data_IF_477182245518
#
_entry.id   IF_477182245518
#
_cell.length_a   1.000
_cell.length_b   1.000
_cell.length_c   1.000
_cell.angle_alpha   90.00
_cell.angle_beta   90.00
_cell.angle_gamma   90.00
#
_symmetry.space_group_name_H-M   'P 1'
#
loop_
_entity.id
_entity.type
_entity.pdbx_description
1 polymer ?
#
# COMPACT_ATOMS: atom_id res chain seq x y z
N UNK A 1 -39.07 41.17 -47.57
CA UNK A 1 -38.22 40.19 -47.85
C UNK A 1 -37.88 39.03 -46.33
N UNK A 2 -38.39 39.39 -45.14
CA UNK A 2 -39.69 38.10 -45.15
C UNK A 2 -39.20 36.95 -44.79
N UNK A 3 -39.02 36.45 -43.45
CA UNK A 3 -40.13 36.70 -42.01
C UNK A 3 -39.73 35.83 -40.86
N UNK A 4 -39.90 35.91 -39.99
CA UNK A 4 -41.23 36.83 -39.42
C UNK A 4 -40.96 36.66 -37.45
N UNK A 5 -41.95 37.29 -37.07
CA UNK A 5 -42.30 37.85 -35.47
C UNK A 5 -42.20 36.81 -34.63
N UNK A 6 -41.94 37.48 -33.36
CA UNK A 6 -42.34 38.34 -32.37
C UNK A 6 -43.69 37.63 -31.67
N UNK A 7 -43.69 37.11 -30.16
CA UNK A 7 -44.13 38.42 -28.59
C UNK A 7 -44.11 37.11 -27.72
N UNK A 8 -43.10 37.47 -26.74
CA UNK A 8 -43.86 38.50 -25.49
C UNK A 8 -44.73 37.30 -24.50
N UNK A 9 -44.89 37.29 -23.37
CA UNK A 9 -44.16 37.68 -22.31
C UNK A 9 -45.17 37.46 -21.35
N UNK A 10 -44.93 37.78 -19.86
CA UNK A 10 -45.71 37.43 -18.74
C UNK A 10 -46.05 35.86 -17.35
N UNK A 11 -45.80 36.23 -16.30
CA UNK A 11 -45.63 37.39 -15.50
C UNK A 11 -45.81 35.88 -14.26
N UNK A 12 -45.59 36.29 -13.47
CA UNK A 12 -45.57 35.73 -11.68
C UNK A 12 -47.01 35.76 -11.24
N UNK A 13 -47.65 34.70 -10.31
CA UNK A 13 -47.91 34.81 -8.85
C UNK A 13 -48.46 33.67 -8.49
N UNK A 14 -48.33 34.31 -6.87
CA UNK A 14 -48.28 33.28 -5.88
C UNK A 14 -49.75 32.36 -5.35
N UNK A 15 -49.76 31.63 -4.69
CA UNK A 15 -50.35 31.24 -3.46
C UNK A 15 -52.45 31.38 -4.00
N UNK A 16 -53.03 29.84 -3.30
CA UNK A 16 -54.04 30.10 -2.41
C UNK A 16 -54.76 28.65 -2.30
N UNK A 17 -54.61 28.40 -1.29
CA UNK A 17 -55.88 27.60 -0.28
C UNK A 17 -56.49 26.56 -1.22
N UNK A 18 -56.88 25.14 -0.26
CA UNK A 18 -58.04 24.36 -0.06
C UNK A 18 -58.17 23.40 0.70
N UNK A 19 -57.75 23.24 2.01
CA UNK A 19 -58.44 21.97 2.86
C UNK A 19 -58.46 20.13 2.57
N UNK A 20 -58.32 19.33 3.91
CA UNK A 20 -58.77 18.96 4.78
C UNK A 20 -58.09 17.96 5.21
N UNK A 21 -58.38 18.19 6.46
CA UNK A 21 -58.36 17.23 7.84
C UNK A 21 -57.90 15.90 7.97
N UNK A 22 -56.93 15.28 8.93
CA UNK A 22 -57.24 15.00 10.41
C UNK A 22 -55.95 14.93 11.61
N UNK A 23 -56.31 15.77 12.21
CA UNK A 23 -55.71 15.37 13.75
C UNK A 23 -55.17 13.95 14.35
N UNK A 24 -54.13 14.20 15.11
CA UNK A 24 -53.52 13.95 16.75
C UNK A 24 -53.35 14.07 17.31
N UNK A 25 -52.72 13.87 18.51
CA UNK A 25 -52.87 15.14 19.90
C UNK A 25 -51.45 14.96 20.32
N UNK A 26 -50.44 16.20 20.49
CA UNK A 26 -49.44 15.96 21.62
C UNK A 26 -50.42 16.21 22.79
N UNK A 27 -49.49 15.54 24.16
CA UNK A 27 -49.92 15.51 25.59
C UNK A 27 -47.97 15.71 26.59
N UNK A 28 -48.53 16.91 26.86
CA UNK A 28 -47.33 17.42 27.90
C UNK A 28 -47.98 16.70 29.02
N UNK A 29 -46.83 16.80 30.27
CA UNK A 29 -47.13 16.72 31.37
C UNK A 29 -45.66 17.02 32.02
N UNK A 30 -45.85 17.84 32.66
CA UNK A 30 -44.38 18.50 33.75
C UNK A 30 -44.77 17.78 35.11
N UNK A 31 -43.97 16.89 35.85
CA UNK A 31 -43.94 17.46 37.36
C UNK A 31 -42.42 16.76 37.69
N UNK A 32 -41.98 17.66 38.86
CA UNK A 32 -40.63 17.76 39.45
C UNK A 32 -39.85 16.62 40.10
N UNK A 33 -38.30 17.42 40.29
CA UNK A 33 -37.22 16.96 41.11
C UNK A 33 -37.43 15.71 41.94
N UNK A 34 -36.36 15.20 41.94
CA UNK A 34 -35.83 14.33 43.69
C UNK A 34 -34.35 14.40 42.62
N UNK A 35 -33.35 14.61 43.95
CA UNK A 35 -31.66 14.63 43.73
C UNK A 35 -31.25 13.48 44.44
N UNK A 36 -30.19 12.46 43.64
CA UNK A 36 -29.47 11.66 44.49
C UNK A 36 -27.83 11.49 43.50
N UNK A 37 -27.43 12.18 43.94
CA UNK A 37 -25.55 12.61 43.40
C UNK A 37 -24.83 10.97 43.60
N UNK A 38 -24.51 10.56 42.48
CA UNK A 38 -23.49 9.05 42.24
C UNK A 38 -22.75 9.44 41.33
N UNK A 39 -21.21 9.37 41.39
CA UNK A 39 -20.61 9.97 40.43
C UNK A 39 -20.12 8.71 39.00
N UNK A 40 -20.20 9.11 38.55
CA UNK A 40 -19.68 8.44 37.04
C UNK A 40 -17.91 8.55 36.87
N UNK A 41 -17.31 7.12 37.77
CA UNK A 41 -15.93 7.03 37.63
C UNK A 41 -15.83 5.68 37.97
N UNK A 42 -16.32 4.97 37.16
CA UNK A 42 -15.86 3.53 37.14
C UNK A 42 -16.20 2.52 36.06
N UNK A 43 -16.39 2.78 34.83
CA UNK A 43 -16.74 2.19 33.60
C UNK A 43 -15.58 1.95 32.69
N UNK A 44 -14.41 2.41 32.88
CA UNK A 44 -13.12 2.23 32.26
C UNK A 44 -12.08 1.14 33.15
N UNK A 45 -12.36 1.14 33.90
CA UNK A 45 -11.58 0.12 34.88
C UNK A 45 -11.25 -1.21 34.91
N UNK A 46 -12.83 -1.72 33.96
CA UNK A 46 -13.04 -2.87 34.23
C UNK A 46 -13.06 -3.85 32.68
N UNK A 47 -12.42 -3.30 31.90
CA UNK A 47 -12.32 -4.04 30.28
C UNK A 47 -10.73 -3.89 30.41
N UNK A 48 -9.79 -3.39 31.61
CA UNK A 48 -8.47 -3.32 30.99
C UNK A 48 -7.91 -4.27 31.76
N UNK A 49 -8.65 -5.61 32.85
CA UNK A 49 -8.13 -5.66 33.83
C UNK A 49 -8.47 -7.58 33.02
N UNK A 50 -9.26 -7.66 32.38
CA UNK A 50 -9.28 -8.90 31.53
C UNK A 50 -8.57 -9.38 30.41
N UNK A 51 -8.04 -8.59 30.29
CA UNK A 51 -6.82 -8.53 28.68
C UNK A 51 -5.38 -9.28 29.35
N UNK A 52 -5.17 -8.42 30.68
CA UNK A 52 -3.62 -8.85 31.02
C UNK A 52 -3.54 -9.67 32.03
N UNK A 53 -4.65 -10.86 32.00
CA UNK A 53 -4.21 -12.00 32.77
C UNK A 53 -4.26 -13.39 31.87
N UNK A 54 -4.44 -13.24 30.66
CA UNK A 54 -4.62 -14.31 29.90
C UNK A 54 -2.99 -14.83 29.12
N UNK A 55 -1.77 -14.35 29.52
CA UNK A 55 -0.76 -14.22 28.83
C UNK A 55 0.40 -14.94 29.78
N UNK A 56 -0.24 -15.13 30.96
CA UNK A 56 0.90 -16.17 31.94
C UNK A 56 0.57 -16.90 32.66
N UNK A 57 0.29 -17.89 31.62
CA UNK A 57 0.33 -19.48 32.57
C UNK A 57 -0.04 -20.72 31.14
N UNK A 58 0.87 -21.27 30.60
CA UNK A 58 1.34 -22.84 30.32
C UNK A 58 2.79 -23.09 29.95
N UNK A 59 3.57 -22.78 31.06
CA UNK A 59 4.65 -24.08 30.78
C UNK A 59 5.44 -24.88 32.19
N UNK A 60 4.20 -25.80 33.15
CA UNK A 60 4.73 -26.40 34.22
C UNK A 60 4.36 -27.71 33.99
N UNK A 61 5.31 -28.84 34.02
CA UNK A 61 4.97 -30.28 34.44
C UNK A 61 4.24 -30.60 34.95
N UNK A 62 3.73 -31.62 34.98
CA UNK A 62 2.69 -32.54 35.94
C UNK A 62 3.31 -33.84 36.25
N UNK A 63 3.91 -34.19 37.39
CA UNK A 63 3.83 -35.20 37.88
C UNK A 63 2.85 -35.28 38.72
N UNK A 64 2.40 -36.83 38.00
CA UNK A 64 1.62 -37.09 39.32
C UNK A 64 2.03 -38.30 40.01
N UNK A 65 2.15 -38.29 41.03
CA UNK A 65 2.09 -39.20 42.67
C UNK A 65 0.37 -39.58 42.26
N UNK A 66 -0.10 -40.97 42.60
CA UNK A 66 -0.67 -40.73 43.01
C UNK A 66 -0.82 -42.57 44.22
N UNK A 67 -0.90 -42.07 45.05
CA UNK A 67 -0.99 -43.49 46.41
C UNK A 67 -2.19 -43.70 46.74
N UNK A 68 -2.83 -45.09 46.24
CA UNK A 68 -3.84 -45.48 46.51
C UNK A 68 -3.53 -47.38 47.29
N UNK A 69 -4.20 -47.65 48.36
CA UNK A 69 -3.94 -48.92 49.22
C UNK A 69 -5.00 -49.83 49.00
N UNK A 70 -4.69 -51.18 48.50
CA UNK A 70 -5.49 -52.56 48.88
C UNK A 70 -6.30 -53.03 47.41
N UNK A 71 -6.09 -54.51 47.52
CA UNK A 71 -7.31 -55.16 47.23
C UNK A 71 -6.89 -56.51 46.17
N UNK A 72 -6.61 -57.51 46.31
CA UNK A 72 -6.99 -58.97 45.75
C UNK A 72 -6.90 -59.24 44.77
N UNK A 73 -6.13 -60.33 44.24
CA UNK A 73 -5.79 -61.47 43.11
C UNK A 73 -6.31 -60.96 41.64
N UNK A 74 -5.23 -62.05 40.95
CA UNK A 74 -5.20 -63.29 40.83
C UNK A 74 -4.19 -63.41 39.67
N UNK A 75 -2.90 -64.68 40.25
CA UNK A 75 -2.24 -65.31 38.76
C UNK A 75 -2.53 -65.21 37.41
N UNK A 76 -2.18 -64.82 36.63
CA UNK A 76 -0.92 -65.81 36.24
C UNK A 76 -0.16 -65.13 34.67
N UNK A 77 1.27 -65.60 34.79
CA UNK A 77 2.03 -66.15 33.11
C UNK A 77 3.34 -65.29 33.48
N UNK A 78 4.34 -66.91 32.91
CA UNK A 78 5.18 -67.01 33.41
C UNK A 78 6.45 -66.57 32.68
N UNK A 79 7.94 -66.13 33.53
CA UNK A 79 9.27 -66.72 33.27
C UNK A 79 9.66 -66.02 31.93
N UNK A 80 10.87 -65.07 32.04
CA UNK A 80 12.49 -65.56 32.69
C UNK A 80 13.38 -64.22 32.56
N UNK A 81 14.57 -64.29 33.79
CA UNK A 81 15.51 -64.02 33.86
C UNK A 81 16.46 -64.35 32.99
N UNK A 82 17.29 -63.47 32.53
CA UNK A 82 18.87 -63.91 32.70
C UNK A 82 19.44 -61.97 32.71
N UNK A 83 20.53 -62.48 33.83
CA UNK A 83 21.36 -60.90 33.90
C UNK A 83 22.22 -60.45 33.03
N UNK A 84 22.22 -59.45 32.78
CA UNK A 84 23.72 -58.89 32.71
C UNK A 84 24.03 -57.27 33.01
N UNK A 85 25.69 -57.47 33.63
CA UNK A 85 26.08 -56.25 35.04
C UNK A 85 26.03 -54.99 34.45
N UNK A 86 25.80 -53.60 35.20
CA UNK A 86 26.17 -52.84 35.32
C UNK A 86 27.76 -52.08 35.49
N UNK A 87 28.34 -51.41 34.35
CA UNK A 87 29.29 -50.01 35.07
C UNK A 87 28.43 -48.87 34.65
N UNK A 88 28.70 -47.73 35.71
CA UNK A 88 28.66 -46.60 35.37
C UNK A 88 29.10 -45.79 34.24
N UNK A 89 28.38 -44.91 33.41
CA UNK A 89 29.28 -43.85 32.86
C UNK A 89 29.25 -42.31 33.42
N UNK A 90 29.94 -41.81 33.51
CA UNK A 90 30.48 -40.71 33.79
C UNK A 90 29.71 -39.13 33.56
N UNK A 91 28.78 -38.52 34.59
CA UNK A 91 28.32 -37.23 34.24
C UNK A 91 29.27 -36.25 33.20
N UNK A 92 29.12 -36.33 31.86
CA UNK A 92 29.22 -35.03 31.10
C UNK A 92 28.56 -34.03 31.29
N UNK A 93 28.99 -32.73 32.32
CA UNK A 93 28.74 -31.06 32.76
C UNK A 93 28.20 -30.46 31.26
N UNK A 94 27.18 -30.36 30.94
CA UNK A 94 27.26 -29.73 29.13
C UNK A 94 27.69 -28.41 29.46
N UNK A 95 28.82 -28.03 28.85
CA UNK A 95 29.45 -27.14 28.46
C UNK A 95 28.66 -25.75 28.13
N UNK A 96 28.48 -24.69 28.09
CA UNK A 96 27.49 -23.75 27.38
C UNK A 96 27.89 -23.63 26.17
N UNK A 97 27.18 -23.61 25.42
CA UNK A 97 27.85 -23.28 23.42
C UNK A 97 28.04 -22.24 23.57
N UNK A 98 29.68 -22.55 22.95
CA UNK A 98 29.88 -20.92 22.26
C UNK A 98 29.31 -20.66 21.61
N UNK A 99 28.29 -19.58 21.62
CA UNK A 99 28.49 -18.82 20.39
C UNK A 99 29.26 -18.11 19.29
N UNK A 100 29.30 -19.16 18.14
CA UNK A 100 29.86 -18.51 17.12
C UNK A 100 29.90 -17.08 16.63
N UNK A 101 30.74 -16.24 17.26
CA UNK A 101 30.58 -15.30 15.96
C UNK A 101 30.28 -15.16 15.28
N UNK A 102 28.91 -14.77 14.53
CA UNK A 102 28.24 -14.72 13.40
C UNK A 102 29.12 -13.37 12.66
N UNK A 103 29.93 -14.25 11.69
CA UNK A 103 30.57 -13.35 10.76
C UNK A 103 30.17 -12.03 10.04
N UNK A 104 30.83 -11.16 10.20
CA UNK A 104 30.47 -9.24 9.93
C UNK A 104 29.79 -9.96 8.55
N UNK A 105 29.93 -9.66 7.93
CA UNK A 105 29.65 -10.52 6.17
C UNK A 105 27.94 -11.21 6.55
N UNK A 106 28.06 -11.91 7.08
CA UNK A 106 26.66 -12.70 7.16
C UNK A 106 25.29 -12.04 7.79
N UNK A 107 25.67 -11.11 8.77
CA UNK A 107 25.12 -9.82 9.79
C UNK A 107 24.66 -9.16 8.57
N UNK A 108 25.74 -8.77 7.80
CA UNK A 108 25.23 -7.46 6.72
C UNK A 108 24.67 -7.85 5.96
N UNK A 109 24.59 -9.18 5.39
CA UNK A 109 23.96 -9.88 4.26
C UNK A 109 22.10 -9.73 5.36
N UNK A 110 22.48 -10.46 6.28
CA UNK A 110 20.72 -10.53 6.79
C UNK A 110 20.21 -8.68 7.43
N UNK A 111 21.02 -8.00 7.41
CA UNK A 111 20.38 -6.18 7.17
C UNK A 111 19.69 -5.74 6.01
N UNK A 112 20.78 -6.33 4.98
CA UNK A 112 20.48 -5.66 3.37
C UNK A 112 19.39 -6.90 3.41
N UNK A 113 19.15 -8.31 3.56
CA UNK A 113 17.82 -8.54 3.08
C UNK A 113 16.38 -8.23 3.62
N UNK A 114 16.55 -8.00 5.15
CA UNK A 114 15.84 -7.22 5.92
C UNK A 114 15.47 -6.02 5.32
N UNK A 115 16.29 -4.94 4.83
CA UNK A 115 16.35 -3.83 4.54
C UNK A 115 15.61 -4.03 2.41
N UNK A 116 15.99 -5.02 1.66
CA UNK A 116 15.62 -5.23 0.80
C UNK A 116 14.05 -5.57 0.91
N UNK A 117 13.55 -6.41 1.66
CA UNK A 117 11.91 -6.48 1.96
C UNK A 117 11.35 -5.71 2.41
N UNK A 118 11.93 -4.55 3.64
CA UNK A 118 11.39 -3.50 4.00
C UNK A 118 11.08 -2.26 3.32
N UNK A 119 11.97 -1.76 1.85
CA UNK A 119 11.44 -1.49 1.26
C UNK A 119 10.92 -1.49 -0.25
N UNK A 120 10.00 -2.58 -0.27
CA UNK A 120 9.26 -2.85 -1.77
C UNK A 120 10.12 -2.73 -2.65
N UNK A 121 11.36 -3.19 -3.33
CA UNK A 121 12.18 -3.10 -4.30
C UNK A 121 11.34 -2.56 -5.28
N UNK A 122 9.98 -3.54 -6.14
CA UNK A 122 10.16 -2.91 -6.68
C UNK A 122 9.37 -1.71 -7.39
N UNK A 123 8.28 -1.30 -5.93
CA UNK A 123 7.72 0.06 -6.05
C UNK A 123 8.96 1.03 -6.30
N UNK A 124 10.03 0.67 -5.39
CA UNK A 124 10.96 1.55 -5.72
C UNK A 124 11.81 1.88 -7.08
N UNK A 125 12.01 0.37 -7.81
CA UNK A 125 11.74 0.59 -9.25
C UNK A 125 11.17 1.58 -9.87
N UNK A 126 9.78 1.24 -9.77
CA UNK A 126 8.91 1.83 -10.71
C UNK A 126 8.74 3.75 -10.31
N UNK A 127 9.42 4.17 -9.11
CA UNK A 127 9.70 5.20 -8.87
C UNK A 127 10.62 5.67 -9.37
N UNK A 128 11.51 5.04 -9.15
CA UNK A 128 13.25 5.58 -9.62
C UNK A 128 12.89 5.76 -11.46
N UNK A 129 12.27 4.99 -12.37
CA UNK A 129 11.63 5.10 -13.64
C UNK A 129 10.75 5.91 -13.89
N UNK A 130 9.62 6.41 -13.11
CA UNK A 130 8.77 7.78 -13.17
C UNK A 130 9.55 8.53 -13.20
N UNK A 131 10.68 8.97 -12.10
CA UNK A 131 11.20 9.93 -12.19
C UNK A 131 12.17 10.59 -13.22
N UNK A 132 12.75 9.65 -13.77
CA UNK A 132 13.66 9.19 -14.71
C UNK A 132 12.67 9.90 -16.08
N UNK A 133 12.13 9.04 -16.58
CA UNK A 133 10.54 9.12 -17.55
C UNK A 133 9.68 10.46 -17.91
N UNK A 134 9.57 10.86 -16.55
CA UNK A 134 8.94 12.32 -16.23
C UNK A 134 10.03 13.44 -16.43
N UNK A 135 11.55 13.21 -16.12
CA UNK A 135 11.97 14.69 -16.40
C UNK A 135 12.71 14.58 -17.44
N UNK A 136 12.75 13.39 -18.22
CA UNK A 136 12.98 13.40 -19.59
C UNK A 136 12.43 13.93 -20.41
N UNK A 137 10.57 13.94 -20.17
CA UNK A 137 9.51 14.50 -20.82
C UNK A 137 9.75 16.42 -20.74
N UNK A 138 10.63 16.87 -19.89
CA UNK A 138 11.38 18.26 -20.34
C UNK A 138 12.40 18.40 -20.85
N UNK A 139 12.97 17.50 -21.37
CA UNK A 139 13.73 17.39 -22.75
C UNK A 139 13.08 18.19 -23.79
N UNK A 140 13.94 19.23 -24.85
CA UNK A 140 13.42 19.72 -25.89
C UNK A 140 14.66 19.18 -27.03
N UNK A 141 15.85 19.63 -26.06
CA UNK A 141 16.92 19.55 -27.55
C UNK A 141 17.76 18.49 -26.63
N UNK A 142 18.61 17.86 -27.67
CA UNK A 142 19.94 16.98 -26.62
C UNK A 142 20.66 17.87 -25.87
N UNK A 143 20.90 18.94 -25.83
CA UNK A 143 21.81 19.94 -25.15
C UNK A 143 21.05 20.03 -23.54
N UNK A 144 20.38 19.51 -23.95
CA UNK A 144 19.48 19.93 -22.04
C UNK A 144 19.90 18.49 -21.24
N UNK A 145 20.30 17.95 -22.04
CA UNK A 145 20.95 16.63 -20.93
C UNK A 145 22.34 16.47 -20.75
N UNK A 146 22.66 17.55 -19.90
CA UNK A 146 23.77 18.25 -19.21
C UNK A 146 24.05 17.22 -17.95
N UNK A 147 25.11 17.68 -17.39
CA UNK A 147 25.54 17.47 -16.04
C UNK A 147 24.51 17.65 -15.18
N UNK A 148 23.94 19.67 -15.22
CA UNK A 148 23.20 19.89 -14.57
C UNK A 148 21.73 19.07 -14.56
N UNK A 149 21.16 18.90 -15.63
CA UNK A 149 20.21 17.68 -15.68
C UNK A 149 20.23 16.19 -14.79
N UNK A 150 21.28 15.51 -15.23
CA UNK A 150 21.50 14.48 -14.18
C UNK A 150 21.80 14.62 -12.37
N UNK A 151 22.00 16.04 -12.48
CA UNK A 151 22.14 16.43 -10.74
C UNK A 151 20.51 16.50 -11.01
N UNK A 152 19.80 17.40 -11.27
CA UNK A 152 18.18 17.79 -11.29
C UNK A 152 17.75 16.60 -11.03
N UNK A 153 17.80 15.21 -11.39
CA UNK A 153 17.38 13.64 -11.46
C UNK A 153 17.09 13.19 -10.10
N UNK A 154 18.64 13.19 -9.47
CA UNK A 154 18.79 12.95 -8.43
C UNK A 154 18.69 13.86 -7.44
N UNK A 155 18.07 15.14 -7.27
CA UNK A 155 17.77 15.78 -6.77
C UNK A 155 16.29 15.33 -6.57
N UNK A 156 15.58 15.07 -7.25
CA UNK A 156 13.98 14.87 -7.28
C UNK A 156 14.22 13.04 -6.85
N UNK A 157 14.99 12.28 -7.03
CA UNK A 157 15.11 10.59 -6.88
C UNK A 157 15.12 10.94 -5.51
N UNK A 158 16.39 11.38 -4.84
CA UNK A 158 16.98 10.73 -3.45
C UNK A 158 15.76 11.47 -2.57
N UNK A 159 15.25 12.68 -2.14
CA UNK A 159 14.04 12.88 -1.08
C UNK A 159 12.77 12.05 -1.15
N UNK A 160 12.55 11.62 -2.63
CA UNK A 160 11.40 10.96 -2.93
C UNK A 160 11.79 9.44 -2.58
N UNK A 161 12.83 8.64 -2.58
CA UNK A 161 12.86 7.58 -2.22
C UNK A 161 12.83 7.65 -0.67
N UNK A 162 13.59 8.40 0.46
CA UNK A 162 13.28 8.54 1.45
C UNK A 162 11.52 8.39 1.76
N UNK A 163 11.06 9.67 1.41
CA UNK A 163 9.71 9.44 1.39
C UNK A 163 8.62 7.78 1.10
N UNK A 164 8.99 7.30 -0.03
CA UNK A 164 8.73 6.15 -0.61
C UNK A 164 8.97 4.82 0.50
N UNK A 165 9.95 4.47 1.09
CA UNK A 165 10.49 3.88 2.33
C UNK A 165 9.29 4.36 3.47
N UNK A 166 9.30 5.34 3.79
CA UNK A 166 8.49 5.99 4.83
C UNK A 166 7.35 5.66 5.11
N UNK A 167 6.75 5.67 3.64
CA UNK A 167 4.92 5.26 3.76
C UNK A 167 5.26 3.67 3.32
N UNK A 168 6.38 2.76 3.41
CA UNK A 168 5.92 1.64 3.15
C UNK A 168 5.78 1.22 4.83
N UNK A 169 7.13 1.81 5.42
CA UNK A 169 6.64 1.62 6.75
C UNK A 169 5.84 1.87 7.54
N UNK A 170 5.36 3.00 7.43
CA UNK A 170 3.53 3.46 8.08
C UNK A 170 3.32 2.30 7.47
N UNK A 171 2.75 1.99 6.60
CA UNK A 171 1.58 1.09 6.25
C UNK A 171 1.96 -0.52 6.83
N UNK A 172 3.36 -0.63 7.00
CA UNK A 172 3.20 -2.47 7.88
C UNK A 172 3.22 -2.00 9.08
N UNK A 173 3.34 -0.51 9.67
CA UNK A 173 3.40 -0.56 11.05
C UNK A 173 2.26 -1.09 11.95
N UNK A 174 1.16 -0.06 10.73
CA UNK A 174 -0.08 -0.09 10.84
C UNK A 174 -1.49 -1.07 10.35
N UNK A 175 -0.89 -1.91 9.90
CA UNK A 175 -1.16 -3.24 9.03
C UNK A 175 -0.07 -4.80 9.62
N UNK A 176 0.18 -4.16 11.13
CA UNK A 176 1.42 -5.24 11.05
C UNK A 176 0.39 -6.62 11.67
N UNK A 177 -0.90 -6.73 12.06
CA UNK A 177 -1.41 -8.15 12.53
C UNK A 177 -2.44 -8.48 11.05
N UNK A 178 -2.36 -7.48 10.03
CA UNK A 178 -3.19 -8.07 8.24
C UNK A 178 -1.77 -8.37 7.75
N UNK A 179 -0.92 -8.48 7.68
CA UNK A 179 0.23 -8.14 6.72
C UNK A 179 1.10 -9.88 7.78
N UNK A 180 0.53 -10.54 8.86
CA UNK A 180 0.98 -11.24 9.45
C UNK A 180 0.26 -12.87 8.71
N UNK A 181 -0.92 -12.62 8.20
CA UNK A 181 -1.73 -13.22 7.09
C UNK A 181 -1.34 -12.89 5.54
N UNK A 182 -1.40 -11.84 4.98
CA UNK A 182 -1.22 -11.46 3.77
C UNK A 182 0.19 -11.68 3.47
N UNK A 183 0.92 -11.27 3.73
CA UNK A 183 2.48 -10.92 3.73
C UNK A 183 3.99 -11.05 4.94
N UNK A 184 3.65 -12.38 5.69
CA UNK A 184 4.41 -12.98 6.53
C UNK A 184 6.03 -12.57 6.64
N UNK A 185 6.61 -12.72 5.45
CA UNK A 185 7.91 -12.58 4.98
C UNK A 185 8.45 -11.11 5.51
N UNK A 186 7.60 -10.25 5.81
CA UNK A 186 8.03 -8.83 5.80
C UNK A 186 8.66 -8.40 6.80
N UNK A 187 9.83 -7.49 6.91
CA UNK A 187 10.35 -7.43 8.47
C UNK A 187 9.96 -7.46 9.35
N UNK A 188 8.59 -6.29 9.27
CA UNK A 188 8.02 -6.20 10.97
C UNK A 188 7.50 -7.76 11.21
N UNK A 189 6.49 -7.66 10.23
CA UNK A 189 5.42 -9.45 10.44
C UNK A 189 6.17 -10.65 11.13
N UNK A 190 7.41 -10.64 9.96
CA UNK A 190 8.12 -11.75 10.50
C UNK A 190 9.28 -11.66 12.32
N UNK A 191 9.36 -10.25 12.66
CA UNK A 191 9.90 -10.38 14.02
C UNK A 191 11.21 -9.84 13.71
N UNK A 192 11.43 -9.78 12.56
CA UNK A 192 13.40 -9.23 11.72
C UNK A 192 13.64 -7.93 12.18
N UNK A 193 12.52 -7.06 12.24
CA UNK A 193 12.51 -5.69 12.43
C UNK A 193 11.27 -4.94 14.24
N UNK A 194 12.19 -4.65 15.02
CA UNK A 194 11.84 -4.06 15.79
C UNK A 194 10.42 -2.64 15.50
N UNK A 195 9.38 -2.95 16.15
CA UNK A 195 8.56 -2.15 16.05
C UNK A 195 9.21 -0.59 16.19
N UNK A 196 9.98 -0.44 17.11
CA UNK A 196 10.87 1.09 17.77
C UNK A 196 11.84 1.34 16.73
N UNK A 197 12.70 0.52 16.11
CA UNK A 197 13.20 0.68 15.01
C UNK A 197 12.80 1.39 13.84
N UNK A 198 11.50 0.18 13.76
CA UNK A 198 11.03 0.77 12.06
C UNK A 198 10.31 2.21 12.28
N UNK A 199 9.61 2.73 13.44
CA UNK A 199 9.64 3.84 13.55
C UNK A 199 10.11 5.04 13.56
N UNK A 200 11.39 4.70 14.12
CA UNK A 200 12.98 6.09 13.92
C UNK A 200 13.32 5.84 12.82
N UNK A 201 13.48 4.98 11.86
CA UNK A 201 13.93 4.45 10.77
C UNK A 201 12.84 5.49 9.76
N UNK A 202 11.32 5.23 10.00
CA UNK A 202 10.45 5.94 8.86
C UNK A 202 10.25 7.49 9.84
N UNK A 203 10.51 7.77 10.54
CA UNK A 203 10.64 9.15 11.15
C UNK A 203 11.94 9.92 10.82
N UNK A 204 13.37 9.34 10.56
CA UNK A 204 14.64 9.88 10.68
C UNK A 204 14.61 9.86 8.63
N UNK A 205 14.29 8.70 7.68
CA UNK A 205 14.02 9.24 6.41
C UNK A 205 12.99 9.86 6.06
N UNK A 206 11.88 10.53 7.03
CA UNK A 206 10.99 11.62 6.70
C UNK A 206 11.71 12.95 6.78
N UNK A 207 12.38 12.94 7.93
CA UNK A 207 12.97 14.45 8.03
C UNK A 207 13.74 14.80 7.52
N UNK A 208 15.00 13.38 6.95
CA UNK A 208 15.82 13.55 6.10
C UNK A 208 15.39 14.22 4.57
N UNK A 209 14.03 13.79 4.42
CA UNK A 209 13.58 13.82 2.79
C UNK A 209 13.40 15.87 2.99
N UNK A 210 12.65 15.92 3.83
CA UNK A 210 12.19 17.35 4.03
C UNK A 210 13.31 18.08 4.12
N UNK A 211 14.51 17.66 4.66
CA UNK A 211 15.51 18.38 5.05
C UNK A 211 16.18 18.55 3.55
N UNK A 212 16.69 17.44 2.85
CA UNK A 212 17.25 17.80 1.25
C UNK A 212 16.34 18.15 0.25
N UNK A 213 14.98 18.10 0.12
CA UNK A 213 13.76 19.27 -0.26
C UNK A 213 14.17 20.50 -0.04
N UNK A 214 13.78 21.14 1.33
CA UNK A 214 14.26 22.34 1.55
C UNK A 214 16.09 22.68 1.45
N UNK A 215 16.87 22.10 1.01
CA UNK A 215 18.35 22.44 0.94
C UNK A 215 18.31 23.14 -0.50
N UNK A 216 17.79 22.02 -1.24
CA UNK A 216 17.70 21.70 -2.97
C UNK A 216 16.79 23.19 -3.19
N UNK A 217 16.00 23.79 -2.37
CA UNK A 217 15.13 25.14 -2.45
C UNK A 217 14.39 24.56 -4.09
N UNK A 218 13.52 23.90 -4.56
CA UNK A 218 12.61 23.39 -5.27
C UNK A 218 11.53 23.44 -5.04
N UNK A 219 10.82 24.33 -5.08
CA UNK A 219 9.15 24.28 -4.62
C UNK A 219 8.63 23.07 -5.07
N UNK A 220 8.64 22.64 -6.34
CA UNK A 220 8.02 21.06 -7.03
C UNK A 220 8.52 20.04 -5.89
N UNK A 221 9.60 20.17 -5.68
CA UNK A 221 9.61 19.15 -5.04
C UNK A 221 9.63 18.98 -3.04
N UNK A 222 9.59 20.09 -2.49
CA UNK A 222 9.06 20.35 -1.35
C UNK A 222 7.54 20.23 -1.23
N UNK A 223 6.70 20.26 -2.35
CA UNK A 223 5.47 20.11 -2.69
C UNK A 223 5.11 18.86 -2.79
N UNK A 224 6.38 17.78 -3.40
CA UNK A 224 6.21 16.36 -3.81
C UNK A 224 6.10 15.66 -2.23
N UNK A 225 7.51 16.40 -1.17
CA UNK A 225 7.19 15.94 0.00
C UNK A 225 6.12 15.82 0.60
N UNK A 226 6.23 16.98 0.86
CA UNK A 226 4.57 17.40 1.29
C UNK A 226 3.37 16.80 1.46
N UNK A 227 3.02 16.45 -0.33
CA UNK A 227 1.74 15.72 -0.39
C UNK A 227 1.63 14.57 -0.38
N UNK A 228 2.59 13.89 -0.89
CA UNK A 228 2.80 12.34 -0.78
C UNK A 228 3.17 12.04 0.86
N UNK A 229 3.89 12.11 1.59
CA UNK A 229 3.28 12.25 3.11
C UNK A 229 2.59 12.48 3.62
N UNK A 230 1.75 13.23 3.15
CA UNK A 230 0.74 13.56 4.07
C UNK A 230 -0.75 12.57 3.28
N UNK A 231 -0.48 12.22 2.08
CA UNK A 231 -1.32 11.25 1.36
C UNK A 231 -1.94 9.80 1.80
N UNK A 232 -0.14 9.04 1.92
CA UNK A 232 0.12 8.17 2.60
C UNK A 232 -0.13 8.07 4.27
N UNK A 233 0.39 9.30 5.19
CA UNK A 233 -0.21 9.10 6.15
C UNK A 233 -2.00 9.01 6.47
N UNK A 234 -2.44 9.82 5.83
CA UNK A 234 -3.96 9.87 5.93
C UNK A 234 -4.51 8.27 4.97
N UNK A 235 -3.79 7.71 4.38
CA UNK A 235 -4.27 5.84 4.12
C UNK A 235 -4.01 5.43 4.95
N UNK A 236 -2.81 5.16 5.69
CA UNK A 236 -2.41 4.34 6.78
C UNK A 236 -2.77 4.03 8.31
N UNK A 237 -2.92 5.91 8.10
CA UNK A 237 -2.78 5.55 10.03
C UNK A 237 -3.96 5.36 10.98
N UNK A 238 -4.11 4.86 11.54
CA UNK A 238 -5.28 4.36 12.20
C UNK A 238 -5.72 5.09 13.76
N UNK A 239 -6.41 6.15 12.76
CA UNK A 239 -7.05 7.15 14.16
C UNK A 239 -8.60 7.66 13.13
N UNK A 240 -9.11 8.51 13.85
CA UNK A 240 -10.44 8.75 13.29
C UNK A 240 -10.23 9.68 12.38
N UNK A 241 -10.95 9.86 11.10
CA UNK A 241 -10.56 10.49 10.16
C UNK A 241 -9.73 10.27 9.22
N UNK A 242 -8.60 9.63 9.09
CA UNK A 242 -7.53 8.78 8.42
C UNK A 242 -8.28 7.45 8.31
N UNK A 243 -6.60 6.53 7.77
CA UNK A 243 -6.78 4.94 7.65
C UNK A 243 -8.18 4.98 5.98
N UNK A 244 -7.68 5.67 5.54
CA UNK A 244 -8.68 5.64 4.01
C UNK A 244 -8.86 4.61 3.35
N UNK A 245 -7.59 3.86 3.67
CA UNK A 245 -7.90 2.37 3.15
C UNK A 245 -8.85 1.46 3.38
N UNK A 246 -9.27 1.86 4.13
CA UNK A 246 -10.35 0.72 4.59
C UNK A 246 -11.78 1.28 3.71
N UNK A 247 -11.78 2.41 2.89
CA UNK A 247 -12.46 2.77 1.75
C UNK A 247 -11.89 2.79 0.66
N UNK A 248 -12.13 1.42 -0.22
CA UNK A 248 -12.18 1.13 -1.47
C UNK A 248 -11.65 2.30 -2.37
N UNK A 249 -12.69 3.33 -2.71
CA UNK A 249 -13.03 4.51 -3.50
C UNK A 249 -11.94 5.47 -2.79
N UNK A 250 -12.15 5.67 -1.10
CA UNK A 250 -10.26 6.60 -1.17
C UNK A 250 -9.55 5.88 -1.26
N UNK A 251 -9.09 4.49 -0.96
CA UNK A 251 -7.75 4.06 -1.36
C UNK A 251 -7.40 4.24 -2.49
N UNK A 252 -8.06 3.88 -3.94
CA UNK A 252 -7.72 4.49 -5.04
C UNK A 252 -7.53 5.78 -5.18
N UNK A 253 -8.25 7.32 -4.53
CA UNK A 253 -7.74 8.34 -4.68
C UNK A 253 -6.50 8.43 -4.09
N UNK A 254 -6.44 7.86 -2.96
CA UNK A 254 -4.85 8.17 -2.24
C UNK A 254 -3.86 7.73 -3.77
N UNK A 255 -4.00 6.57 -4.28
CA UNK A 255 -3.14 5.76 -5.12
C UNK A 255 -3.39 6.61 -6.45
N UNK A 256 -4.34 6.96 -7.11
CA UNK A 256 -4.08 7.86 -8.31
C UNK A 256 -3.55 9.24 -7.79
N UNK A 257 -3.95 9.86 -6.91
CA UNK A 257 -3.11 11.09 -6.82
C UNK A 257 -2.33 11.13 -6.63
N UNK A 258 -1.00 10.36 -6.10
CA UNK A 258 0.26 10.02 -6.18
C UNK A 258 0.85 9.79 -6.92
N UNK A 259 0.33 8.50 -8.26
CA UNK A 259 1.16 8.26 -9.44
C UNK A 259 0.95 8.82 -10.65
N UNK A 260 -0.63 8.98 -10.33
CA UNK A 260 -1.10 9.77 -12.04
C UNK A 260 -0.24 11.54 -11.84
N UNK A 261 -0.47 12.27 -10.59
CA UNK A 261 -0.59 13.23 -10.77
C UNK A 261 0.84 14.01 -9.62
N UNK A 262 1.00 13.43 -8.40
CA UNK A 262 1.86 14.13 -7.60
C UNK A 262 3.47 14.03 -7.84
N UNK A 263 3.55 12.47 -8.67
CA UNK A 263 5.08 12.25 -8.93
C UNK A 263 5.02 12.49 -10.54
N UNK A 264 4.57 12.33 -11.25
CA UNK A 264 4.88 12.65 -13.02
C UNK A 264 4.88 14.20 -12.69
N UNK A 265 4.32 15.00 -12.45
CA UNK A 265 3.81 16.35 -12.61
C UNK A 265 5.28 17.06 -11.57
N UNK A 266 5.49 16.67 -10.29
CA UNK A 266 6.28 17.11 -9.79
C UNK A 266 7.87 17.19 -10.26
N UNK A 267 7.88 16.19 -10.69
CA UNK A 267 9.37 15.59 -11.07
C UNK A 267 9.44 16.02 -12.32
N UNK A 268 8.63 16.48 -13.50
CA UNK A 268 8.59 17.16 -14.49
C UNK A 268 8.89 18.81 -14.51
N UNK A 269 8.17 19.49 -13.38
CA UNK A 269 8.20 20.73 -12.72
C UNK A 269 9.59 21.12 -12.26
N UNK A 270 10.05 20.06 -11.17
CA UNK A 270 11.25 20.41 -10.97
C UNK A 270 12.13 20.24 -12.38
N UNK A 271 12.41 19.83 -13.49
CA UNK A 271 13.34 20.16 -14.18
C UNK A 271 13.38 20.99 -15.09
N UNK A 272 11.66 20.91 -15.23
CA UNK A 272 11.15 22.63 -16.62
C UNK A 272 11.76 24.16 -15.75
N UNK A 273 11.79 24.32 -14.44
CA UNK A 273 11.56 24.93 -13.39
C UNK A 273 12.18 25.37 -12.56
N UNK A 274 13.23 24.68 -12.17
CA UNK A 274 14.09 24.23 -11.70
C UNK A 274 15.41 24.15 -11.69
N UNK A 275 15.42 23.05 -13.05
CA UNK A 275 16.97 22.60 -13.53
C UNK A 275 17.30 23.29 -14.85
N UNK A 276 16.27 23.46 -15.50
CA UNK A 276 16.43 24.36 -17.19
C UNK A 276 15.61 25.25 -17.42
N UNK A 277 15.36 26.13 -15.71
CA UNK A 277 15.17 27.19 -15.79
C UNK A 277 13.86 27.76 -16.78
N UNK A 278 12.65 27.22 -17.12
CA UNK A 278 12.40 27.36 -18.10
C UNK A 278 10.69 27.96 -17.37
N UNK A 279 9.83 28.77 -18.19
CA UNK A 279 8.53 28.73 -17.86
C UNK A 279 7.56 27.20 -17.75
N UNK A 280 6.60 27.31 -16.66
CA UNK A 280 5.77 26.21 -16.30
C UNK A 280 4.69 26.23 -17.84
N UNK A 281 5.16 25.13 -18.58
CA UNK A 281 4.71 24.54 -20.17
C UNK A 281 3.92 23.35 -19.92
N UNK A 282 2.78 22.42 -19.93
CA UNK A 282 2.37 21.55 -20.08
C UNK A 282 2.49 20.75 -21.30
N UNK A 283 3.25 19.93 -21.43
CA UNK A 283 3.34 19.67 -22.79
C UNK A 283 2.56 18.41 -22.88
N UNK A 284 2.10 18.32 -24.38
CA UNK A 284 0.79 17.00 -24.72
C UNK A 284 1.24 15.85 -23.99
N UNK A 285 2.97 15.59 -24.49
CA UNK A 285 3.45 14.41 -23.51
C UNK A 285 3.16 14.26 -22.09
N UNK A 286 3.32 15.10 -21.49
CA UNK A 286 2.81 15.07 -19.84
C UNK A 286 0.98 14.92 -19.64
N UNK A 287 0.46 15.24 -20.43
CA UNK A 287 -0.95 14.99 -20.62
C UNK A 287 -1.20 13.53 -21.17
N UNK A 288 -0.46 13.21 -22.00
CA UNK A 288 -0.75 11.78 -22.19
C UNK A 288 -0.28 10.82 -21.10
N UNK A 289 0.91 11.21 -20.80
CA UNK A 289 1.16 10.31 -19.46
C UNK A 289 0.69 10.28 -18.27
N UNK A 290 0.29 11.27 -17.89
CA UNK A 290 -0.88 11.67 -16.65
C UNK A 290 -2.11 10.68 -16.69
N UNK A 291 -2.54 10.82 -17.97
CA UNK A 291 -3.91 10.14 -18.09
C UNK A 291 -3.35 8.24 -18.21
N UNK A 292 -2.53 8.39 -19.11
CA UNK A 292 -2.10 6.99 -19.02
C UNK A 292 -1.99 5.87 -17.43
N UNK A 293 -1.28 6.89 -16.60
CA UNK A 293 -0.60 6.94 -15.06
C UNK A 293 -2.55 6.49 -14.04
N UNK A 294 -3.19 7.53 -14.97
CA UNK A 294 -4.75 7.03 -14.11
C UNK A 294 -5.12 6.11 -14.38
N UNK A 295 -5.25 5.20 -15.74
CA UNK A 295 -6.11 4.16 -15.62
C UNK A 295 -4.95 2.73 -15.12
N UNK A 296 -3.79 3.24 -15.52
CA UNK A 296 -2.85 2.25 -14.54
C UNK A 296 -2.95 2.19 -13.09
N UNK A 297 -2.39 3.08 -12.65
CA UNK A 297 -2.87 3.67 -11.02
C UNK A 297 -3.84 2.72 -10.66
N UNK A 298 -5.13 3.21 -10.93
CA UNK A 298 -6.79 2.27 -10.92
C UNK A 298 -6.82 1.00 -11.01
N UNK A 299 -5.76 0.63 -12.06
CA UNK A 299 -6.10 -0.73 -11.79
C UNK A 299 -4.70 -1.43 -11.22
N UNK A 300 -3.57 -1.12 -10.48
CA UNK A 300 -2.70 -0.97 -9.70
C UNK A 300 -3.53 -1.19 -8.16
N UNK A 301 -3.95 0.05 -7.83
CA UNK A 301 -4.83 -0.25 -6.73
C UNK A 301 -5.98 -0.95 -6.29
N UNK A 302 -6.74 -1.49 -7.58
CA UNK A 302 -7.42 -2.81 -7.67
C UNK A 302 -7.20 -4.07 -7.07
N UNK A 303 -5.74 -4.10 -7.99
CA UNK A 303 -5.28 -5.73 -8.74
C UNK A 303 -3.97 -5.90 -6.88
N UNK A 304 -3.52 -4.84 -6.58
CA UNK A 304 -3.15 -5.43 -5.33
C UNK A 304 -4.08 -6.34 -3.97
N UNK A 305 -5.51 -5.74 -3.64
CA UNK A 305 -5.87 -6.34 -2.84
C UNK A 305 -6.64 -7.15 -3.30
N UNK A 306 -6.51 -8.27 -4.58
CA UNK A 306 -6.97 -9.75 -5.18
C UNK A 306 -6.09 -10.20 -4.12
N UNK A 307 -4.42 -10.24 -4.14
CA UNK A 307 -4.18 -11.32 -3.08
C UNK A 307 -4.30 -11.02 -2.10
N UNK A 308 -5.07 -9.83 -1.43
CA UNK A 308 -5.08 -9.35 -0.07
C UNK A 308 -6.39 -9.60 0.48
N UNK A 309 -7.22 -10.32 -0.14
CA UNK A 309 -8.63 -10.41 0.34
C UNK A 309 -8.79 -11.14 1.81
N UNK A 310 -7.99 -11.82 2.14
CA UNK A 310 -8.07 -13.30 3.31
C UNK A 310 -7.60 -12.02 4.66
N UNK A 311 -6.47 -11.37 4.55
CA UNK A 311 -6.03 -10.39 5.82
C UNK A 311 -7.33 -9.45 6.00
N UNK A 312 -7.61 -8.90 4.56
CA UNK A 312 -8.58 -7.46 4.79
C UNK A 312 -9.67 -8.06 4.93
N UNK A 313 -10.59 -9.05 5.10
CA UNK A 313 -11.85 -9.73 5.12
C UNK A 313 -11.00 -9.87 7.00
N UNK A 314 -10.59 -10.91 7.25
CA UNK A 314 -10.29 -10.69 8.62
C UNK A 314 -10.27 -9.18 9.77
N UNK A 315 -9.91 -8.04 8.81
CA UNK A 315 -9.64 -7.36 9.33
C UNK A 315 -10.63 -6.04 9.30
N UNK A 316 -11.61 -6.51 8.47
CA UNK A 316 -12.79 -5.82 8.11
C UNK A 316 -12.67 -4.23 7.27
N UNK A 317 -11.49 -4.43 6.21
CA UNK A 317 -11.43 -3.70 5.06
C UNK A 317 -11.97 -4.15 3.97
N UNK A 318 -12.94 -3.62 3.55
CA UNK A 318 -14.22 -4.06 2.74
C UNK A 318 -13.65 -3.35 1.30
N UNK A 319 -12.63 -4.27 0.88
CA UNK A 319 -11.97 -4.40 -0.89
C UNK A 319 -12.79 -4.20 -1.74
N UNK A 320 -12.93 -3.97 -2.62
CA UNK A 320 -14.12 -3.82 -4.45
C UNK A 320 -14.01 -5.55 -4.63
N UNK A 321 -12.11 -6.35 -4.21
CA UNK A 321 -12.22 -7.65 -4.04
C UNK A 321 -12.92 -8.92 -3.50
N UNK A 322 -13.30 -7.98 -2.14
CA UNK A 322 -14.55 -8.68 -1.01
C UNK A 322 -16.13 -8.65 -1.66
N UNK A 323 -16.23 -7.08 -1.88
CA UNK A 323 -17.12 -6.86 -2.11
C UNK A 323 -18.13 -7.93 -3.67
N UNK A 324 -17.22 -7.12 -4.66
CA UNK A 324 -17.64 -8.05 -6.06
C UNK A 324 -17.14 -8.76 -6.48
N UNK A 325 -15.95 -9.81 -5.91
CA UNK A 325 -14.94 -10.79 -6.04
C UNK A 325 -14.52 -10.52 -6.80
N UNK A 326 -12.97 -11.51 -6.23
CA UNK A 326 -11.63 -11.39 -6.80
C UNK A 326 -11.63 -11.77 -8.62
N UNK A 327 -12.70 -12.47 -9.42
CA UNK A 327 -13.13 -12.64 -10.68
C UNK A 327 -12.91 -11.67 -11.49
N UNK A 328 -14.15 -10.92 -10.92
CA UNK A 328 -14.99 -9.84 -11.76
C UNK A 328 -13.60 -8.79 -11.53
N UNK A 329 -13.46 -8.04 -10.23
CA UNK A 329 -12.33 -7.41 -10.26
C UNK A 329 -11.24 -7.32 -10.89
N UNK A 330 -10.71 -8.66 -10.47
CA UNK A 330 -9.21 -8.99 -11.61
C UNK A 330 -9.61 -8.67 -13.23
N UNK A 331 -10.75 -9.25 -14.40
CA UNK A 331 -10.96 -8.75 -15.17
C UNK A 331 -11.47 -6.75 -15.35
N UNK A 332 -11.52 -6.45 -14.03
CA UNK A 332 -12.02 -4.48 -14.32
C UNK A 332 -10.13 -4.37 -14.54
N UNK A 333 -9.34 -4.84 -13.74
CA UNK A 333 -8.20 -4.82 -13.65
C UNK A 333 -7.63 -4.85 -15.53
N UNK A 334 -7.55 -5.53 -15.46
CA UNK A 334 -6.99 -5.88 -17.11
C UNK A 334 -7.70 -4.73 -18.03
N UNK A 335 -9.00 -4.32 -18.19
CA UNK A 335 -9.66 -3.43 -18.76
C UNK A 335 -9.06 -2.40 -18.78
N UNK A 336 -9.07 -1.78 -17.66
CA UNK A 336 -8.15 -0.88 -16.72
C UNK A 336 -6.68 -0.74 -17.46
N UNK A 337 -6.04 -1.45 -17.53
CA UNK A 337 -4.69 -1.54 -18.01
C UNK A 337 -4.33 -1.97 -19.37
N UNK A 338 -5.26 -2.27 -19.85
CA UNK A 338 -5.64 -2.16 -21.63
C UNK A 338 -5.80 -0.78 -22.12
N UNK A 339 -6.57 0.04 -21.08
CA UNK A 339 -6.80 1.31 -21.65
C UNK A 339 -5.59 2.16 -21.69
N UNK A 340 -4.78 1.94 -20.49
CA UNK A 340 -3.62 2.49 -20.61
C UNK A 340 -3.16 2.63 -21.32
N UNK A 341 -2.91 1.09 -22.37
CA UNK A 341 -1.84 1.05 -22.76
C UNK A 341 -2.12 1.34 -24.22
N UNK A 342 -4.01 1.54 -24.41
CA UNK A 342 -4.42 2.28 -25.72
C UNK A 342 -4.32 3.59 -25.73
N UNK A 343 -4.18 4.71 -24.43
CA UNK A 343 -3.99 5.95 -24.69
C UNK A 343 -2.24 6.31 -24.81
N UNK A 344 -1.68 5.38 -24.34
CA UNK A 344 0.03 5.03 -25.07
C UNK A 344 0.09 4.95 -26.23
N UNK A 345 -0.47 4.25 -26.52
CA UNK A 345 -0.74 3.70 -28.44
C UNK A 345 -1.14 4.89 -29.16
N UNK A 346 -2.31 5.31 -29.16
CA UNK A 346 -3.05 6.83 -29.29
C UNK A 346 -1.77 7.71 -29.21
N UNK A 347 -1.03 7.96 -27.60
CA UNK A 347 0.01 9.31 -27.62
C UNK A 347 0.98 9.12 -28.51
N UNK A 348 1.68 7.70 -28.74
CA UNK A 348 2.36 7.04 -30.18
C UNK A 348 1.89 7.43 -31.25
N UNK A 349 0.76 6.98 -31.38
CA UNK A 349 0.41 7.69 -33.21
C UNK A 349 0.44 8.67 -33.65
N UNK A 350 -0.19 9.99 -32.32
CA UNK A 350 0.17 11.20 -32.94
C UNK A 350 1.38 11.96 -32.91
N UNK A 351 2.63 11.37 -32.77
CA UNK A 351 4.07 12.23 -32.13
C UNK A 351 4.21 12.02 -33.86
N UNK A 352 4.89 13.31 -33.82
CA UNK A 352 5.48 13.87 -35.61
C UNK A 352 6.47 12.88 -36.07
N UNK A 353 7.44 12.43 -35.25
CA UNK A 353 8.90 11.36 -35.85
C UNK A 353 7.94 10.00 -35.56
N UNK A 354 8.51 9.41 -36.96
CA UNK A 354 7.75 7.79 -37.01
C UNK A 354 8.77 6.42 -36.72
N UNK A 355 9.57 7.43 -36.04
CA UNK A 355 10.64 6.34 -35.39
C UNK A 355 9.93 6.35 -34.28
N UNK A 356 9.26 7.42 -33.35
CA UNK A 356 8.70 7.32 -32.13
C UNK A 356 7.63 6.65 -32.20
N UNK A 357 6.29 6.70 -33.40
CA UNK A 357 4.97 5.83 -33.73
C UNK A 357 5.39 4.91 -33.77
N UNK A 358 6.99 3.62 -34.33
CA UNK A 358 6.94 2.36 -34.47
C UNK A 358 7.06 2.36 -32.45
N UNK A 359 7.92 2.88 -32.32
CA UNK A 359 8.83 2.36 -31.24
C UNK A 359 7.41 2.41 -29.66
N UNK A 360 6.82 3.65 -29.84
CA UNK A 360 6.37 3.91 -28.85
C UNK A 360 4.57 2.79 -29.03
N UNK A 361 4.39 3.18 -30.59
CA UNK A 361 2.71 2.01 -30.38
C UNK A 361 3.48 0.93 -30.76
N UNK A 362 4.30 0.03 -30.61
CA UNK A 362 4.45 -1.12 -30.87
C UNK A 362 4.69 -2.09 -29.68
N UNK A 363 5.64 -0.83 -28.85
CA UNK A 363 5.74 -1.33 -27.50
C UNK A 363 4.67 -1.39 -26.92
N UNK A 364 3.79 -0.75 -26.51
CA UNK A 364 2.79 -0.49 -25.56
C UNK A 364 1.79 -1.63 -26.23
N UNK A 365 1.90 -1.99 -27.91
CA UNK A 365 1.18 -3.23 -28.44
C UNK A 365 1.46 -4.30 -28.03
N UNK A 366 2.51 -4.56 -27.81
CA UNK A 366 3.64 -5.70 -27.30
C UNK A 366 3.13 -6.00 -25.55
N UNK A 367 3.21 -4.89 -25.09
CA UNK A 367 2.99 -4.86 -23.78
C UNK A 367 1.52 -5.21 -23.26
N UNK A 368 0.70 -4.93 -24.02
CA UNK A 368 -0.80 -5.40 -23.91
C UNK A 368 -1.07 -6.67 -24.11
N UNK A 369 -0.30 -7.10 -25.65
CA UNK A 369 -0.66 -8.31 -25.93
C UNK A 369 -0.35 -9.54 -24.97
N UNK A 370 0.96 -8.93 -24.13
CA UNK A 370 1.40 -9.78 -22.97
C UNK A 370 0.83 -9.82 -21.86
N UNK A 371 0.11 -8.64 -21.71
CA UNK A 371 -1.05 -8.67 -20.43
C UNK A 371 -1.98 -9.69 -20.98
N UNK A 372 -2.51 -9.13 -21.88
CA UNK A 372 -3.87 -10.63 -22.49
C UNK A 372 -3.78 -12.18 -22.09
N UNK A 373 -2.39 -12.67 -22.72
CA UNK A 373 -1.62 -13.43 -22.95
C UNK A 373 -1.72 -14.41 -21.44
N UNK A 374 -0.85 -13.74 -20.27
CA UNK A 374 -0.30 -13.90 -19.10
C UNK A 374 -1.99 -13.90 -18.22
N UNK A 375 -3.18 -13.00 -18.96
CA UNK A 375 -4.34 -12.86 -17.89
C UNK A 375 -4.97 -14.31 -18.02
N UNK A 376 -4.90 -14.77 -19.18
CA UNK A 376 -5.91 -16.37 -19.48
C UNK A 376 -5.21 -17.41 -18.91
N UNK A 377 -3.90 -17.46 -18.48
CA UNK A 377 -3.30 -18.45 -18.10
C UNK A 377 -3.55 -18.42 -15.75
N UNK A 378 -4.12 -17.81 -15.70
CA UNK A 378 -3.89 -17.26 -13.96
C UNK A 378 -4.91 -17.96 -13.35
N UNK A 379 -4.60 -18.27 -12.35
CA UNK A 379 -5.33 -19.44 -11.34
C UNK A 379 -5.87 -18.26 -9.90
N UNK A 380 -6.57 -17.73 -9.97
CA UNK A 380 -7.16 -16.28 -8.70
C UNK A 380 -6.93 -17.43 -7.51
N UNK A 381 -7.53 -18.58 -7.59
CA UNK A 381 -7.39 -19.09 -5.87
C UNK A 381 -5.89 -19.54 -5.67
N UNK A 382 -4.99 -19.66 -6.10
CA UNK A 382 -3.66 -19.70 -5.34
C UNK A 382 -2.82 -18.55 -5.43
N UNK A 383 -2.56 -18.04 -4.59
CA UNK A 383 -1.92 -17.17 -3.73
C UNK A 383 -0.65 -16.83 -4.62
N UNK A 384 0.15 -17.81 -5.03
CA UNK A 384 1.65 -17.59 -5.49
C UNK A 384 1.73 -17.21 -6.98
N UNK A 385 0.28 -17.95 -7.86
CA UNK A 385 -0.27 -17.28 -8.87
C UNK A 385 -0.54 -15.79 -9.16
N UNK A 386 -1.53 -15.38 -7.88
CA UNK A 386 -2.05 -13.93 -7.95
C UNK A 386 -0.53 -12.78 -7.40
N UNK A 387 0.27 -13.51 -6.51
CA UNK A 387 1.22 -12.89 -6.50
C UNK A 387 2.24 -12.59 -7.84
N UNK A 388 2.54 -13.41 -8.37
CA UNK A 388 3.46 -13.79 -9.81
C UNK A 388 2.90 -12.63 -10.66
N UNK A 389 1.57 -12.81 -10.67
CA UNK A 389 0.72 -11.90 -11.87
C UNK A 389 0.95 -10.53 -11.32
N UNK A 390 0.71 -10.10 -10.22
CA UNK A 390 0.90 -9.10 -9.41
C UNK A 390 2.58 -8.53 -9.74
N UNK A 391 3.50 -9.14 -9.69
CA UNK A 391 4.84 -8.93 -10.44
C UNK A 391 4.89 -8.45 -11.84
N UNK A 392 3.99 -9.19 -12.27
CA UNK A 392 4.25 -8.99 -13.64
C UNK A 392 3.67 -7.38 -14.45
N UNK A 393 2.68 -6.74 -13.89
CA UNK A 393 2.12 -5.83 -13.87
C UNK A 393 2.84 -4.63 -13.57
N UNK A 394 3.64 -5.08 -12.37
CA UNK A 394 4.93 -3.74 -12.21
C UNK A 394 5.73 -3.83 -12.82
N UNK A 395 6.53 -5.18 -13.95
CA UNK A 395 7.11 -5.16 -14.96
C UNK A 395 7.15 -4.01 -16.38
N UNK A 396 5.41 -4.53 -16.47
CA UNK A 396 5.07 -4.15 -17.64
C UNK A 396 5.31 -2.44 -17.36
N UNK A 397 5.14 -1.69 -16.53
CA UNK A 397 4.93 -0.69 -16.01
C UNK A 397 6.38 0.02 -15.82
N UNK A 398 7.38 -0.95 -15.91
CA UNK A 398 8.78 -0.44 -16.25
C UNK A 398 9.27 -0.09 -17.28
N UNK A 399 8.67 -1.10 -18.09
CA UNK A 399 8.64 -1.44 -19.59
C UNK A 399 7.99 -0.14 -20.15
N UNK A 400 6.84 0.25 -19.64
CA UNK A 400 5.46 1.82 -20.17
C UNK A 400 6.61 2.92 -20.32
N UNK A 401 6.91 3.10 -18.82
CA UNK A 401 7.85 3.95 -18.32
C UNK A 401 9.09 4.56 -18.97
N UNK A 402 10.08 3.74 -19.55
CA UNK A 402 10.69 3.92 -21.02
C UNK A 402 10.67 4.23 -22.11
N UNK A 403 9.42 3.76 -22.47
CA UNK A 403 8.25 3.90 -23.56
C UNK A 403 7.98 5.60 -23.37
N UNK A 404 7.11 5.74 -22.75
CA UNK A 404 6.74 6.95 -22.62
C UNK A 404 7.82 8.16 -22.77
N UNK A 405 8.67 7.86 -21.90
CA UNK A 405 9.86 9.29 -21.68
C UNK A 405 10.16 9.40 -23.37
N UNK A 406 9.98 8.63 -23.88
CA UNK A 406 10.49 9.01 -25.67
C UNK A 406 9.27 9.34 -26.24
N UNK A 407 8.25 9.86 -26.01
CA UNK A 407 6.73 10.57 -26.38
C UNK A 407 7.26 11.56 -26.38
N UNK A 408 6.94 12.94 -27.86
CA UNK A 408 7.30 14.01 -28.10
C UNK A 408 6.30 14.61 -28.76
#
# INVERSE_FOLDING_TARGET
MDSGSVISSTSACSITTGGNLWRRKHSTNNIYYASSCASKASKYKKKTQIECNILRSQQSSLNHHYKRIEGGATYQDCDKKYVVKAIPEPTFDSEPCASNPENVVDSAKKILDVFYHFCYPYSMIAIILCAISSSLLAVEKPSDISSSFLIGVLQALVPHLFVAVFANVVNQVFDYEIDKINKPYLPLASGQLSFTTAVFIAASLLIMSFWLSLVIGSWPLIWNVVLTSSVWNVYSINVPLLRWKRHPLLATICTISVWAFILPITFFLHMQTFVLKRPIVFPRSLIFYVVFMIFYSLGMALSKDISDVKGDKAYGIDTFAIRLGQKWVFWICIILFEMAFGVALLAGATSSYLWIKIVTGLGHAILASILLYQAKSIYLSNKVSTRSFYMLIWKLLYAAYFLMALIR
#
